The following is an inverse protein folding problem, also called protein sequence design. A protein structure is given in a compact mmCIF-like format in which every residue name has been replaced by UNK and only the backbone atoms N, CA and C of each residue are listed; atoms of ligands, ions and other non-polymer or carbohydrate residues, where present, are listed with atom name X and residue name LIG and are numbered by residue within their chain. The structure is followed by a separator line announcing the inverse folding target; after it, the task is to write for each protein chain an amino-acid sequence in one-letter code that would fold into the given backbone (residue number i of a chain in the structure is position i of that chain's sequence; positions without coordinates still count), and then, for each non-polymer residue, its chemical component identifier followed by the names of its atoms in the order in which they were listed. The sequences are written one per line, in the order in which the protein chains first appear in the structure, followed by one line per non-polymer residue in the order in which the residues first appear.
data_IF_027230484571
#
_entry.id   IF_027230484571
#
_cell.length_a   1.000
_cell.length_b   1.000
_cell.length_c   1.000
_cell.angle_alpha   90.00
_cell.angle_beta   90.00
_cell.angle_gamma   90.00
#
_symmetry.space_group_name_H-M   'P 1'
#
loop_
_entity.id
_entity.type
_entity.pdbx_description
1 polymer ?
#
# COMPACT_ATOMS: atom_id res chain seq x y z
N UNK A 1 -3.72 -37.85 34.23
CA UNK A 1 -3.61 -36.68 32.67
C UNK A 1 -4.06 -35.40 32.82
N UNK A 2 -3.39 -34.72 33.21
CA UNK A 2 -3.45 -33.27 33.19
C UNK A 2 -3.48 -32.60 31.81
N UNK A 3 -4.82 -32.36 31.17
CA UNK A 3 -5.05 -31.69 30.02
C UNK A 3 -4.36 -30.16 30.47
N UNK A 4 -3.35 -30.23 30.24
CA UNK A 4 -2.39 -28.56 29.97
C UNK A 4 -2.60 -28.52 28.58
N UNK A 5 -3.68 -27.24 28.15
CA UNK A 5 -4.25 -26.29 27.42
C UNK A 5 -2.76 -25.68 27.24
N UNK A 6 -2.41 -25.86 25.86
CA UNK A 6 -0.50 -25.48 26.36
C UNK A 6 -0.61 -23.86 25.69
N UNK A 7 -0.59 -22.99 26.47
CA UNK A 7 -0.89 -21.46 26.13
C UNK A 7 0.10 -21.14 25.06
N UNK A 8 -0.41 -20.77 24.10
CA UNK A 8 0.69 -20.41 23.09
C UNK A 8 0.84 -18.63 22.41
N UNK A 9 1.55 -17.88 22.93
CA UNK A 9 1.90 -17.10 23.20
C UNK A 9 2.13 -16.01 21.83
N UNK A 10 1.29 -16.05 21.04
CA UNK A 10 1.69 -15.69 19.28
C UNK A 10 2.00 -14.35 19.18
N UNK A 11 1.31 -13.58 20.22
CA UNK A 11 1.28 -12.20 20.38
C UNK A 11 2.25 -11.19 21.17
N UNK A 12 3.14 -12.49 21.43
CA UNK A 12 4.97 -11.49 21.62
C UNK A 12 5.55 -10.80 21.02
N UNK A 13 6.71 -10.06 21.46
CA UNK A 13 7.94 -9.64 21.08
C UNK A 13 7.58 -8.96 19.48
N UNK A 14 6.52 -7.62 19.73
CA UNK A 14 6.25 -7.09 18.35
C UNK A 14 6.76 -5.89 18.69
N UNK A 15 7.39 -5.49 19.42
CA UNK A 15 8.22 -4.22 19.87
C UNK A 15 9.14 -3.72 18.33
N UNK A 16 9.99 -4.70 18.06
CA UNK A 16 10.60 -4.33 16.81
C UNK A 16 10.05 -3.37 15.43
N UNK A 17 8.87 -4.19 15.15
CA UNK A 17 8.71 -3.88 14.09
C UNK A 17 7.71 -2.71 13.99
N UNK A 18 7.09 -2.27 15.42
CA UNK A 18 6.42 -1.09 16.01
C UNK A 18 7.25 0.23 15.10
N UNK A 19 8.62 0.11 15.89
CA UNK A 19 9.50 0.80 15.57
C UNK A 19 9.52 1.56 13.98
N UNK A 20 9.50 0.52 13.09
CA UNK A 20 9.46 0.14 11.90
C UNK A 20 7.77 0.88 11.37
N UNK A 21 6.86 0.70 11.26
CA UNK A 21 5.78 0.92 11.37
C UNK A 21 5.61 2.51 11.76
N UNK A 22 6.36 3.02 12.70
CA UNK A 22 5.84 4.53 13.33
C UNK A 22 6.89 4.75 12.19
N UNK A 23 8.22 4.87 11.90
CA UNK A 23 8.77 5.44 10.89
C UNK A 23 8.49 5.45 9.40
N UNK A 24 7.43 4.02 9.20
CA UNK A 24 6.68 3.87 7.70
C UNK A 24 5.59 5.40 7.90
N UNK A 25 4.74 5.44 9.06
CA UNK A 25 4.31 6.22 9.31
C UNK A 25 4.81 7.79 8.70
N UNK A 26 5.65 8.30 9.71
CA UNK A 26 6.02 9.57 9.37
C UNK A 26 6.59 9.97 7.95
N UNK A 27 7.24 8.89 7.50
CA UNK A 27 8.07 9.17 6.14
C UNK A 27 6.62 9.11 5.16
N UNK A 28 5.57 7.87 5.52
CA UNK A 28 4.29 8.45 4.48
C UNK A 28 3.88 9.57 4.47
N UNK A 29 3.33 10.10 6.01
CA UNK A 29 2.44 11.41 6.26
C UNK A 29 3.09 12.59 5.42
N UNK A 30 4.05 12.63 6.01
CA UNK A 30 5.77 13.84 5.30
C UNK A 30 4.78 13.47 3.83
N UNK A 31 5.48 12.43 3.23
CA UNK A 31 5.16 12.17 1.77
C UNK A 31 3.47 12.45 0.93
N UNK A 32 3.02 12.28 2.12
CA UNK A 32 1.11 11.99 1.09
C UNK A 32 0.86 13.04 1.44
N UNK A 33 0.56 14.64 2.58
CA UNK A 33 1.03 15.52 2.75
C UNK A 33 1.06 16.49 1.83
N UNK A 34 2.74 16.45 1.46
CA UNK A 34 3.64 16.63 -0.06
C UNK A 34 2.96 16.60 -1.18
N UNK A 35 2.26 15.41 -1.27
CA UNK A 35 1.89 14.96 -2.79
C UNK A 35 0.50 15.84 -2.79
N UNK A 36 -0.31 15.56 -2.01
CA UNK A 36 -1.82 16.92 -1.80
C UNK A 36 -1.98 17.64 -2.56
N UNK A 37 -0.32 18.62 -1.22
CA UNK A 37 -0.17 20.15 -1.61
C UNK A 37 0.38 19.93 -2.96
N UNK A 38 1.25 19.93 -3.49
CA UNK A 38 1.59 19.55 -5.66
C UNK A 38 0.11 19.37 -6.32
N UNK A 39 -0.90 18.35 -6.12
CA UNK A 39 -2.17 18.23 -6.60
C UNK A 39 -3.01 18.71 -6.90
N UNK A 40 -3.06 19.83 -5.77
CA UNK A 40 -4.14 20.80 -5.48
C UNK A 40 -3.74 21.99 -6.01
N UNK A 41 -2.19 22.78 -5.86
CA UNK A 41 -1.92 23.61 -6.61
C UNK A 41 -1.31 23.96 -8.14
N UNK A 42 -1.20 22.64 -8.82
CA UNK A 42 -0.85 22.44 -9.99
C UNK A 42 -2.36 21.39 -11.07
N UNK A 43 -3.34 22.18 -11.26
CA UNK A 43 -4.84 21.57 -11.76
C UNK A 43 -4.30 20.38 -12.42
N UNK A 44 -4.31 18.94 -12.12
CA UNK A 44 -3.82 17.79 -12.75
C UNK A 44 -5.05 17.14 -13.60
N UNK A 45 -6.04 18.12 -13.62
CA UNK A 45 -7.35 17.52 -14.18
C UNK A 45 -7.48 17.05 -15.56
N UNK A 46 -6.24 16.66 -16.36
CA UNK A 46 -6.24 16.80 -17.73
C UNK A 46 -5.87 15.10 -18.50
N UNK A 47 -5.60 14.75 -17.29
CA UNK A 47 -4.67 12.50 -17.46
C UNK A 47 -5.57 11.56 -16.68
N UNK A 48 -5.52 10.21 -17.37
CA UNK A 48 -6.84 9.53 -16.74
C UNK A 48 -5.27 8.78 -15.65
N UNK A 49 -4.15 8.81 -15.82
CA UNK A 49 -2.55 8.41 -14.60
C UNK A 49 -3.06 9.44 -13.20
N UNK A 50 -3.36 10.51 -13.81
CA UNK A 50 -3.56 11.94 -12.64
C UNK A 50 -4.79 11.37 -11.63
N UNK A 51 -5.71 10.90 -12.15
CA UNK A 51 -6.86 10.22 -11.66
C UNK A 51 -6.69 9.04 -10.70
N UNK A 52 -5.35 8.06 -11.35
CA UNK A 52 -5.30 6.67 -10.26
C UNK A 52 -4.13 7.49 -9.41
N UNK A 53 -3.06 8.53 -9.53
CA UNK A 53 -2.01 8.72 -8.57
C UNK A 53 -3.02 9.00 -7.57
N UNK A 54 -4.29 10.20 -7.75
CA UNK A 54 -5.34 10.77 -6.58
C UNK A 54 -6.10 9.61 -5.48
N UNK A 55 -6.56 8.55 -6.64
CA UNK A 55 -6.91 7.28 -5.68
C UNK A 55 -6.01 6.81 -4.75
N UNK A 56 -5.26 6.22 -5.29
CA UNK A 56 -3.82 6.04 -4.70
C UNK A 56 -3.15 6.53 -3.31
N UNK A 57 -3.12 8.17 -3.65
CA UNK A 57 -3.08 9.00 -2.35
C UNK A 57 -4.57 9.32 -1.59
N UNK A 58 -5.43 8.93 -1.80
CA UNK A 58 -6.95 9.22 -0.87
C UNK A 58 -6.53 7.82 -0.04
N UNK A 59 -6.27 6.53 -0.57
CA UNK A 59 -5.66 4.97 0.07
C UNK A 59 -5.04 5.38 0.68
N UNK A 60 -3.79 6.21 0.60
CA UNK A 60 -2.55 6.18 1.50
C UNK A 60 -2.99 6.75 2.66
N UNK A 61 -4.23 8.16 2.50
CA UNK A 61 -4.11 8.44 3.96
C UNK A 61 -5.00 7.83 4.43
N UNK A 62 -6.17 7.21 4.13
CA UNK A 62 -6.52 6.37 4.91
C UNK A 62 -5.73 5.30 5.81
N UNK A 63 -4.60 4.58 5.21
CA UNK A 63 -3.81 3.97 6.17
C UNK A 63 -2.96 4.65 7.09
N UNK A 64 -2.46 5.77 6.75
CA UNK A 64 -1.88 6.87 7.67
C UNK A 64 -2.45 6.93 8.87
N UNK A 65 -4.05 7.24 8.55
CA UNK A 65 -4.76 7.08 9.68
C UNK A 65 -4.90 6.05 10.66
N UNK A 66 -4.79 4.73 10.20
CA UNK A 66 -5.22 3.20 10.39
C UNK A 66 -3.61 3.13 10.91
N UNK A 67 -2.38 3.66 11.08
CA UNK A 67 -1.31 3.34 11.69
C UNK A 67 -1.07 3.87 13.10
N UNK A 68 -1.36 4.63 13.79
CA UNK A 68 -1.32 4.98 14.94
C UNK A 68 -1.81 3.56 15.71
N UNK A 69 -3.07 3.55 15.50
CA UNK A 69 -4.10 2.65 16.05
C UNK A 69 -3.33 1.30 15.95
N UNK A 70 -2.87 0.94 15.04
CA UNK A 70 -1.73 -0.51 15.07
C UNK A 70 -0.71 -0.49 15.55
N UNK A 71 -0.04 0.43 15.83
CA UNK A 71 1.23 0.63 16.52
C UNK A 71 0.69 0.30 18.05
N UNK A 72 -0.24 1.40 18.39
CA UNK A 72 -0.84 1.23 19.87
C UNK A 72 -1.29 0.11 20.36
N UNK A 73 -1.93 -0.95 19.65
CA UNK A 73 -2.14 -2.24 19.62
C UNK A 73 -1.11 -3.30 19.96
N UNK A 74 -0.04 -3.10 19.08
CA UNK A 74 0.93 -3.65 18.93
C UNK A 74 2.55 -3.68 20.21
N UNK A 75 2.14 -2.38 20.68
CA UNK A 75 3.07 -1.74 21.86
C UNK A 75 2.53 -2.30 23.00
N UNK A 76 1.38 -3.04 22.98
CA UNK A 76 0.27 -3.47 23.92
C UNK A 76 -0.43 -2.35 25.14
N UNK A 77 0.06 -1.33 24.95
CA UNK A 77 -0.61 -0.49 25.74
C UNK A 77 -2.27 0.20 24.99
N UNK A 78 -2.59 -0.64 24.27
CA UNK A 78 -4.07 0.28 23.97
C UNK A 78 -5.08 -0.84 24.45
N UNK A 79 -6.04 -0.24 25.47
CA UNK A 79 -7.27 -0.17 26.09
C UNK A 79 -8.10 -1.50 25.08
N UNK A 80 -8.64 -2.12 25.71
CA UNK A 80 -9.52 -3.16 25.15
C UNK A 80 -10.36 -2.42 24.34
N UNK A 81 -11.38 -1.92 24.53
CA UNK A 81 -11.91 -1.10 23.24
C UNK A 81 -11.30 -0.76 22.03
N UNK A 82 -9.80 -0.45 22.59
CA UNK A 82 -9.36 -0.21 20.81
C UNK A 82 -8.57 -0.86 20.26
N UNK A 83 -8.10 -2.13 21.08
CA UNK A 83 -7.91 -3.65 20.37
C UNK A 83 -9.19 -3.81 19.28
N UNK A 84 -10.61 -4.07 20.05
CA UNK A 84 -12.08 -4.41 19.60
C UNK A 84 -11.76 -3.45 17.90
N UNK A 85 -11.83 -1.91 18.22
CA UNK A 85 -11.56 -1.06 17.12
C UNK A 85 -10.74 -1.57 16.58
N UNK A 86 -9.46 -1.69 16.85
CA UNK A 86 -8.55 -2.22 15.55
C UNK A 86 -8.87 -3.40 14.53
N UNK A 87 -9.31 -4.20 15.44
CA UNK A 87 -10.03 -5.67 15.10
C UNK A 87 -11.54 -5.28 13.58
N UNK A 88 -11.87 -4.70 13.96
CA UNK A 88 -13.33 -4.19 13.26
C UNK A 88 -12.81 -3.15 11.88
N UNK A 89 -12.45 -2.33 11.98
CA UNK A 89 -12.28 -1.02 11.01
C UNK A 89 -11.03 -0.92 10.98
N UNK A 90 -9.50 -0.92 11.90
CA UNK A 90 -8.09 -0.37 11.77
C UNK A 90 -7.44 -1.66 10.93
N UNK A 91 -7.84 -2.76 11.06
CA UNK A 91 -6.98 -3.48 10.53
C UNK A 91 -7.19 -4.09 8.66
N UNK A 92 -8.98 -3.52 8.68
CA UNK A 92 -9.65 -3.46 7.30
C UNK A 92 -9.00 -2.23 6.64
N UNK A 93 -9.19 -1.18 7.23
CA UNK A 93 -8.79 0.23 6.20
C UNK A 93 -7.02 0.12 6.20
N UNK A 94 -6.27 -1.35 6.64
CA UNK A 94 -5.08 -1.54 6.14
C UNK A 94 -4.94 -2.16 4.81
N UNK A 95 -6.20 -3.57 5.41
CA UNK A 95 -6.49 -4.22 3.77
C UNK A 95 -7.14 -3.23 2.47
N UNK A 96 -7.74 -2.55 2.51
CA UNK A 96 -8.28 -1.46 1.55
C UNK A 96 -7.28 -0.90 1.30
N UNK A 97 -6.50 -0.12 1.77
CA UNK A 97 -4.95 0.61 0.80
C UNK A 97 -4.38 -0.38 0.15
N UNK A 98 -4.06 -1.72 0.94
CA UNK A 98 -2.93 -2.51 0.22
C UNK A 98 -4.26 -2.95 -1.37
N UNK A 99 -5.26 -3.37 -1.24
CA UNK A 99 -6.07 -4.03 -2.46
C UNK A 99 -5.99 -2.53 -3.74
N UNK A 100 -6.09 -1.54 -2.73
CA UNK A 100 -6.33 0.00 -3.61
C UNK A 100 -5.41 0.06 -4.34
N UNK A 101 -4.35 0.06 -3.69
CA UNK A 101 -2.72 0.07 -4.13
C UNK A 101 -2.01 -0.83 -5.30
N UNK A 102 -2.60 -1.90 -4.89
CA UNK A 102 -2.39 -3.34 -6.19
C UNK A 102 -2.90 -2.89 -7.55
N UNK A 103 -4.32 -2.54 -7.33
CA UNK A 103 -5.05 -2.36 -8.32
C UNK A 103 -4.86 -1.25 -9.66
N UNK A 104 -4.83 -0.03 -8.15
CA UNK A 104 -4.23 1.53 -8.85
C UNK A 104 -2.49 1.60 -9.48
N UNK A 105 -2.01 0.55 -9.00
CA UNK A 105 -0.58 0.20 -9.79
C UNK A 105 -0.85 -0.06 -10.68
N UNK A 106 -1.58 -1.67 -10.87
CA UNK A 106 -1.21 -2.06 -12.10
C UNK A 106 -1.95 -1.28 -13.30
N UNK A 107 -3.29 -0.05 -13.20
CA UNK A 107 -4.12 0.57 -14.16
C UNK A 107 -3.14 1.78 -14.38
N UNK A 108 -1.95 2.04 -13.23
CA UNK A 108 -0.83 2.89 -14.26
C UNK A 108 0.13 2.08 -15.03
N UNK A 109 0.32 0.68 -14.59
CA UNK A 109 1.12 0.71 -15.42
C UNK A 109 1.08 0.24 -17.10
N UNK A 110 -0.63 -0.06 -16.45
CA UNK A 110 -1.42 -0.31 -17.79
C UNK A 110 -1.72 0.94 -18.57
N UNK A 111 -1.94 1.57 -18.40
CA UNK A 111 -1.59 3.52 -18.89
C UNK A 111 -0.60 3.61 -19.76
N UNK A 112 0.96 3.53 -18.64
CA UNK A 112 1.92 3.43 -19.44
C UNK A 112 2.32 3.02 -20.34
N UNK A 113 1.86 1.59 -20.48
CA UNK A 113 2.15 0.14 -21.70
C UNK A 113 1.36 0.55 -22.74
N UNK A 114 0.00 1.04 -22.49
CA UNK A 114 -0.63 1.58 -24.21
C UNK A 114 0.11 3.07 -24.74
N UNK A 115 0.31 3.79 -23.80
CA UNK A 115 0.98 4.94 -24.34
C UNK A 115 2.53 4.90 -24.96
N UNK A 116 2.95 3.66 -24.84
CA UNK A 116 3.99 3.12 -25.72
C UNK A 116 4.27 2.21 -26.81
N UNK A 117 2.94 1.42 -27.01
CA UNK A 117 1.81 0.00 -27.82
C UNK A 117 1.57 1.08 -28.68
N UNK A 118 0.72 1.37 -28.22
CA UNK A 118 -0.25 1.73 -29.93
C UNK A 118 -0.19 3.51 -29.76
N UNK A 119 -0.31 3.99 -30.83
CA UNK A 119 0.17 5.35 -31.36
C UNK A 119 -1.42 5.58 -30.81
N UNK A 120 -1.87 6.43 -29.81
CA UNK A 120 -2.88 6.89 -29.19
C UNK A 120 -4.24 6.45 -29.91
N UNK A 121 -4.29 5.45 -30.84
CA UNK A 121 -6.07 5.21 -31.13
C UNK A 121 -6.77 4.73 -30.15
N UNK A 122 -6.59 4.32 -29.12
CA UNK A 122 -7.42 3.75 -27.95
C UNK A 122 -7.85 4.93 -26.92
N UNK A 123 -8.67 5.82 -27.89
CA UNK A 123 -9.00 7.05 -26.81
C UNK A 123 -10.01 6.56 -25.41
N UNK A 124 -10.51 5.50 -25.49
CA UNK A 124 -11.57 5.27 -24.65
C UNK A 124 -11.18 5.05 -23.26
N UNK A 125 -10.12 4.26 -23.23
CA UNK A 125 -9.67 4.13 -21.49
C UNK A 125 -8.40 4.93 -21.25
N UNK A 126 -8.19 5.61 -22.10
CA UNK A 126 -7.16 6.93 -21.70
C UNK A 126 -7.97 7.79 -20.99
N UNK A 127 -9.35 8.01 -21.68
CA UNK A 127 -10.10 9.01 -21.15
C UNK A 127 -10.20 9.64 -19.51
N UNK A 128 -10.05 10.53 -19.10
CA UNK A 128 -10.47 10.99 -17.67
C UNK A 128 -11.83 10.38 -17.39
N UNK A 129 -12.69 10.69 -17.87
CA UNK A 129 -13.97 10.11 -17.50
C UNK A 129 -14.13 8.19 -17.57
N UNK A 130 -13.27 7.97 -18.30
CA UNK A 130 -13.15 5.84 -17.65
C UNK A 130 -12.22 5.82 -16.25
N UNK A 131 -11.24 7.07 -16.47
CA UNK A 131 -10.32 6.66 -15.10
C UNK A 131 -11.20 6.90 -14.25
N UNK A 132 -12.06 8.29 -13.56
CA UNK A 132 -12.97 7.84 -13.03
C UNK A 132 -14.12 6.93 -12.36
N UNK A 133 -14.50 6.14 -13.32
CA UNK A 133 -15.52 5.33 -13.08
C UNK A 133 -14.99 4.35 -13.25
N UNK A 134 -14.17 3.90 -13.76
CA UNK A 134 -13.40 2.34 -13.06
C UNK A 134 -12.71 2.62 -11.74
N UNK A 135 -12.45 3.48 -11.47
CA UNK A 135 -11.86 4.21 -9.63
C UNK A 135 -12.79 4.11 -9.02
N UNK A 136 -14.23 4.47 -9.34
CA UNK A 136 -15.70 4.22 -8.41
C UNK A 136 -15.43 2.85 -8.53
N UNK A 137 -15.83 2.58 -9.81
CA UNK A 137 -16.16 0.38 -9.39
C UNK A 137 -14.95 -0.07 -8.78
N UNK A 138 -13.63 0.34 -8.17
CA UNK A 138 -12.61 -0.19 -7.93
C UNK A 138 -12.96 -0.45 -6.47
N UNK A 139 -13.16 1.36 -5.72
CA UNK A 139 -13.70 1.75 -4.37
C UNK A 139 -15.03 0.86 -4.08
N UNK A 140 -15.91 0.38 -5.03
CA UNK A 140 -17.04 0.08 -4.27
C UNK A 140 -16.47 -1.48 -4.27
N UNK A 141 -16.04 -1.87 -5.24
CA UNK A 141 -15.99 -3.30 -5.28
C UNK A 141 -14.96 -4.27 -4.12
N UNK A 142 -13.64 -2.83 -3.73
CA UNK A 142 -12.83 -3.38 -2.25
C UNK A 142 -13.64 -3.31 -1.11
N UNK A 143 -14.05 -2.36 -0.71
CA UNK A 143 -15.27 -1.76 0.42
C UNK A 143 -16.58 -2.93 0.52
N UNK A 144 -16.91 -3.60 -0.93
CA UNK A 144 -17.90 -4.62 -0.63
C UNK A 144 -17.23 -5.65 -0.01
N UNK A 145 -15.92 -6.05 -0.50
CA UNK A 145 -15.64 -7.19 0.19
C UNK A 145 -14.72 -7.06 1.84
N UNK A 146 -14.65 -6.07 2.14
CA UNK A 146 -13.99 -5.51 3.46
C UNK A 146 -14.97 -5.02 4.05
N UNK A 147 -15.61 -4.09 3.70
CA UNK A 147 -16.70 -3.75 5.23
C UNK A 147 -17.52 -4.46 5.89
N UNK A 148 -18.19 -5.99 5.54
CA UNK A 148 -18.43 -6.49 5.96
C UNK A 148 -17.67 -7.48 6.94
N UNK A 149 -16.29 -7.46 6.93
CA UNK A 149 -15.73 -7.91 8.13
C UNK A 149 -15.44 -6.98 8.87
N UNK A 150 -15.80 -5.45 9.05
CA UNK A 150 -15.85 -4.73 10.18
C UNK A 150 -17.28 -4.83 10.63
N UNK A 151 -18.82 -5.00 9.59
CA UNK A 151 -19.88 -5.14 10.37
C UNK A 151 -20.27 -6.48 11.09
N UNK A 152 -19.59 -7.35 10.54
CA UNK A 152 -20.22 -8.70 10.78
C UNK A 152 -20.10 -8.58 12.95
N UNK A 153 -21.04 -8.83 13.48
CA UNK A 153 -21.12 -9.08 15.13
C UNK A 153 -20.02 -9.88 16.10
N UNK A 154 -19.50 -9.25 16.63
CA UNK A 154 -18.32 -10.31 17.51
C UNK A 154 -19.03 -10.70 18.35
N UNK A 155 -18.31 -11.79 18.80
CA UNK A 155 -18.30 -12.40 20.28
C UNK A 155 -17.61 -11.48 21.66
N UNK A 156 -18.77 -11.83 22.82
CA UNK A 156 -18.39 -10.95 23.84
C UNK A 156 -17.43 -11.98 24.66
N UNK A 157 -15.97 -11.30 24.72
CA UNK A 157 -14.95 -12.22 25.29
C UNK A 157 -14.69 -11.15 26.49
N UNK A 158 -14.70 -11.85 27.43
CA UNK A 158 -13.88 -11.20 29.12
C UNK A 158 -12.57 -10.76 28.62
N UNK A 159 -11.86 -9.64 29.26
CA UNK A 159 -10.37 -9.36 28.99
C UNK A 159 -9.51 -10.20 29.40
N UNK A 160 -8.66 -10.76 28.19
CA UNK A 160 -7.86 -11.33 28.34
C UNK A 160 -6.64 -11.13 27.72
N UNK A 161 -5.06 -10.97 28.17
CA UNK A 161 -3.90 -11.18 27.51
C UNK A 161 -4.00 -12.18 25.88
N UNK A 162 -3.39 -11.67 25.25
CA UNK A 162 -3.07 -12.11 23.67
C UNK A 162 -4.13 -12.84 22.91
N UNK A 163 -5.24 -12.09 22.96
CA UNK A 163 -6.47 -12.30 22.06
C UNK A 163 -6.30 -11.44 21.37
N UNK A 164 -6.32 -12.34 20.20
CA UNK A 164 -6.43 -12.02 18.46
C UNK A 164 -7.55 -11.25 17.48
N UNK A 165 -7.20 -10.77 16.52
CA UNK A 165 -9.07 -10.44 16.18
C UNK A 165 -10.28 -11.48 15.12
N UNK A 166 -9.00 -13.15 15.21
CA UNK A 166 -10.05 -13.90 14.79
C UNK A 166 -10.82 -14.67 16.36
N UNK A 167 -10.12 -14.39 17.22
CA UNK A 167 -11.36 -14.50 18.32
C UNK A 167 -12.25 -14.15 18.42
N UNK A 168 -12.37 -12.86 18.67
CA UNK A 168 -13.55 -11.83 18.22
C UNK A 168 -15.18 -12.46 17.26
N UNK A 169 -14.34 -12.60 16.51
CA UNK A 169 -15.38 -13.46 15.20
C UNK A 169 -16.19 -14.72 15.08
N UNK A 170 -17.23 -14.30 14.90
CA UNK A 170 -18.15 -15.48 15.14
C UNK A 170 -17.57 -16.49 13.66
N UNK A 171 -18.41 -17.64 13.98
CA UNK A 171 -18.23 -18.42 13.30
C UNK A 171 -18.47 -17.95 11.66
N UNK A 172 -19.94 -17.11 11.40
CA UNK A 172 -20.16 -16.26 10.12
C UNK A 172 -18.99 -15.88 9.59
N UNK A 173 -18.84 -14.71 10.80
CA UNK A 173 -17.38 -14.23 10.46
C UNK A 173 -15.97 -14.27 10.00
N UNK A 174 -15.59 -15.97 10.94
CA UNK A 174 -14.38 -16.28 10.28
C UNK A 174 -14.56 -16.98 8.86
N UNK A 175 -15.89 -17.59 8.38
CA UNK A 175 -16.20 -17.82 7.14
C UNK A 175 -15.97 -16.74 6.36
N UNK A 176 -16.56 -15.54 6.69
CA UNK A 176 -16.38 -14.57 5.49
C UNK A 176 -14.76 -14.04 5.74
N UNK A 177 -14.21 -14.29 6.80
CA UNK A 177 -12.83 -13.50 6.59
C UNK A 177 -11.94 -14.67 5.51
N UNK A 178 -11.97 -16.14 5.95
CA UNK A 178 -11.19 -17.08 5.14
C UNK A 178 -11.68 -16.91 3.80
N UNK A 179 -13.09 -16.58 3.22
CA UNK A 179 -13.88 -16.41 1.88
C UNK A 179 -12.97 -14.60 1.01
N UNK A 180 -13.05 -13.56 1.86
CA UNK A 180 -12.26 -12.35 1.86
C UNK A 180 -10.84 -12.46 1.41
N UNK A 181 -9.94 -13.75 2.30
CA UNK A 181 -8.27 -14.04 2.35
C UNK A 181 -8.33 -14.60 0.47
N UNK A 182 -9.04 -15.70 0.06
CA UNK A 182 -8.90 -16.35 -1.21
C UNK A 182 -9.48 -15.09 -2.24
N UNK A 183 -10.27 -14.49 -1.82
CA UNK A 183 -10.89 -13.33 -3.15
C UNK A 183 -9.93 -12.27 -3.49
N UNK A 184 -9.10 -11.83 -2.15
CA UNK A 184 -8.06 -11.08 -2.16
C UNK A 184 -6.57 -11.79 -2.65
N UNK A 185 -6.14 -13.07 -2.90
CA UNK A 185 -4.99 -13.80 -3.40
C UNK A 185 -5.61 -13.52 -4.68
N UNK A 186 -7.03 -14.43 -5.09
CA UNK A 186 -7.41 -14.08 -6.42
C UNK A 186 -7.07 -12.31 -7.40
N UNK A 187 -6.89 -11.64 -6.55
CA UNK A 187 -7.61 -10.19 -7.22
C UNK A 187 -5.86 -9.88 -7.33
N UNK A 188 -5.01 -9.95 -6.28
CA UNK A 188 -3.51 -9.82 -6.42
C UNK A 188 -3.11 -10.97 -7.72
N UNK A 189 -3.15 -12.20 -7.24
CA UNK A 189 -2.80 -12.64 -8.78
C UNK A 189 -2.95 -12.42 -9.98
N UNK A 190 -4.18 -11.80 -10.27
CA UNK A 190 -4.88 -11.36 -11.43
C UNK A 190 -4.12 -10.00 -11.75
N UNK A 191 -4.20 -9.51 -10.80
CA UNK A 191 -3.27 -7.83 -11.02
C UNK A 191 -1.56 -7.95 -11.28
N UNK A 192 -1.39 -9.26 -10.60
CA UNK A 192 -0.11 -9.15 -10.47
C UNK A 192 0.72 -9.91 -11.90
N UNK A 193 -0.32 -10.67 -12.85
CA UNK A 193 -0.23 -11.09 -13.94
C UNK A 193 -0.63 -9.85 -14.86
N UNK A 194 -1.24 -9.01 -14.54
CA UNK A 194 -1.32 -8.02 -15.84
C UNK A 194 -0.15 -7.06 -15.49
N UNK A 195 0.68 -6.85 -14.29
CA UNK A 195 1.78 -6.33 -14.33
C UNK A 195 2.64 -6.34 -14.72
N UNK A 196 2.56 -7.80 -14.91
CA UNK A 196 4.03 -8.57 -15.21
C UNK A 196 3.83 -8.75 -16.83
N UNK A 197 2.81 -8.71 -17.57
CA UNK A 197 2.48 -8.77 -19.11
C UNK A 197 2.79 -7.68 -19.77
N UNK A 198 2.46 -6.86 -18.93
CA UNK A 198 2.73 -5.10 -19.34
C UNK A 198 4.47 -4.32 -19.09
N UNK A 199 4.82 -5.39 -17.70
CA UNK A 199 6.69 -5.04 -18.55
C UNK A 199 6.95 -6.06 -19.34
N UNK A 200 6.98 -7.25 -19.67
CA UNK A 200 7.05 -7.93 -20.97
C UNK A 200 7.00 -7.12 -22.12
N UNK A 201 6.04 -6.75 -22.45
CA UNK A 201 5.48 -5.89 -23.87
C UNK A 201 6.34 -4.33 -23.83
N UNK A 202 6.46 -4.09 -22.53
CA UNK A 202 7.43 -2.72 -22.74
C UNK A 202 8.68 -2.95 -23.00
N UNK A 203 9.74 -4.15 -22.48
CA UNK A 203 10.97 -4.58 -22.54
C UNK A 203 11.22 -5.18 -24.18
N UNK A 204 10.11 -5.86 -24.65
CA UNK A 204 10.32 -6.26 -26.22
C UNK A 204 9.82 -4.80 -27.04
N UNK A 205 9.54 -3.78 -26.28
CA UNK A 205 9.31 -2.68 -27.51
C UNK A 205 10.93 -1.63 -27.09
N UNK A 206 11.73 -1.85 -26.13
CA UNK A 206 12.64 -1.33 -25.89
C UNK A 206 13.50 -1.87 -26.86
N UNK A 207 13.71 -3.27 -26.61
CA UNK A 207 14.77 -3.79 -27.41
C UNK A 207 13.97 -3.96 -29.14
N UNK A 208 13.03 -3.76 -29.35
CA UNK A 208 12.87 -3.59 -30.92
C UNK A 208 12.96 -1.72 -31.45
N UNK A 209 12.69 -0.99 -30.84
CA UNK A 209 13.11 0.31 -30.84
C UNK A 209 14.41 1.38 -30.69
N UNK A 210 15.58 0.41 -30.25
CA UNK A 210 16.80 0.34 -29.54
C UNK A 210 17.56 2.02 -30.67
N UNK A 211 16.77 1.87 -31.79
CA UNK A 211 17.58 2.45 -32.94
C UNK A 211 17.00 3.44 -33.85
N UNK A 212 15.56 3.70 -33.23
CA UNK A 212 14.54 4.91 -33.82
C UNK A 212 14.45 6.07 -32.84
N UNK A 213 14.35 7.29 -33.06
CA UNK A 213 14.30 8.52 -32.35
C UNK A 213 13.39 8.52 -31.27
N UNK A 214 12.43 7.71 -31.01
CA UNK A 214 11.38 7.77 -29.99
C UNK A 214 12.11 6.96 -28.92
N UNK A 215 13.84 6.46 -28.83
CA UNK A 215 14.03 5.94 -27.87
C UNK A 215 14.33 6.14 -26.55
N UNK A 216 14.16 7.80 -26.44
CA UNK A 216 14.24 8.53 -24.51
C UNK A 216 13.27 8.87 -23.97
N UNK A 217 11.79 8.64 -24.77
CA UNK A 217 10.37 8.19 -24.41
C UNK A 217 10.10 6.83 -24.03
N UNK A 218 10.94 6.06 -24.87
CA UNK A 218 10.25 4.86 -24.47
C UNK A 218 11.36 4.52 -23.19
N UNK A 219 12.27 4.78 -23.08
CA UNK A 219 13.64 4.64 -21.90
C UNK A 219 12.75 5.03 -21.03
N UNK A 220 12.03 6.54 -20.92
CA UNK A 220 11.59 7.23 -19.81
C UNK A 220 10.29 6.39 -19.15
N UNK A 221 9.08 6.14 -19.55
CA UNK A 221 8.22 5.22 -19.71
C UNK A 221 8.44 3.42 -19.03
N UNK A 222 10.06 2.71 -19.70
CA UNK A 222 10.05 1.84 -19.11
C UNK A 222 10.97 2.27 -17.45
N UNK A 223 11.46 3.44 -17.26
CA UNK A 223 12.12 3.44 -15.90
C UNK A 223 10.59 3.58 -14.83
N UNK A 224 9.88 4.70 -15.70
CA UNK A 224 8.32 4.41 -14.61
C UNK A 224 7.87 3.03 -14.09
N UNK A 225 7.74 2.46 -15.34
CA UNK A 225 6.68 0.87 -14.58
C UNK A 225 7.90 0.46 -13.96
N UNK A 226 9.20 0.22 -14.75
CA UNK A 226 10.28 -0.66 -13.67
C UNK A 226 10.34 0.05 -12.32
N UNK A 227 10.16 0.78 -12.00
CA UNK A 227 9.85 2.03 -10.68
C UNK A 227 8.95 1.42 -9.84
N UNK A 228 7.32 1.24 -10.91
CA UNK A 228 6.11 0.84 -10.19
C UNK A 228 6.11 -0.70 -9.67
N UNK A 229 7.35 -1.19 -10.59
CA UNK A 229 7.33 -3.23 -10.99
C UNK A 229 8.41 -3.62 -9.52
N UNK A 230 9.07 -2.52 -8.98
CA UNK A 230 10.05 -2.85 -8.08
C UNK A 230 8.94 -2.80 -6.86
N UNK A 231 8.65 -1.50 -6.58
CA UNK A 231 7.95 -1.13 -5.34
C UNK A 231 7.35 -1.87 -5.44
N UNK A 232 5.96 -2.72 -6.01
CA UNK A 232 4.84 -3.54 -6.00
C UNK A 232 5.21 -5.13 -5.87
N UNK A 233 6.74 -5.65 -6.24
CA UNK A 233 7.13 -6.60 -5.83
C UNK A 233 7.64 -6.81 -4.17
N UNK A 234 8.10 -5.49 -4.00
CA UNK A 234 8.97 -5.54 -2.71
C UNK A 234 7.59 -5.52 -1.66
N UNK A 235 6.62 -4.62 -1.96
CA UNK A 235 5.71 -4.27 -0.66
C UNK A 235 4.76 -5.70 -1.01
N UNK A 236 4.03 -6.10 -1.75
CA UNK A 236 3.42 -7.24 -1.89
C UNK A 236 3.37 -8.20 -2.21
N UNK A 237 4.54 -8.81 -2.95
CA UNK A 237 4.73 -9.90 -3.19
C UNK A 237 4.97 -10.97 -1.71
N UNK A 238 5.89 -10.45 -1.13
CA UNK A 238 6.30 -11.13 0.25
C UNK A 238 4.83 -11.77 1.13
N UNK A 239 4.04 -10.49 1.54
CA UNK A 239 2.64 -10.52 1.90
C UNK A 239 2.17 -11.43 1.71
N UNK A 240 1.64 -12.03 0.27
CA UNK A 240 0.91 -12.78 -0.43
C UNK A 240 1.56 -13.79 -0.55
N UNK A 241 2.53 -14.32 -0.37
CA UNK A 241 3.47 -15.67 0.07
C UNK A 241 2.97 -15.77 1.24
N UNK A 242 2.96 -15.30 2.18
CA UNK A 242 3.04 -15.59 3.79
C UNK A 242 1.59 -15.86 3.82
N UNK A 243 1.25 -14.95 3.32
CA UNK A 243 -0.98 -14.71 3.97
C UNK A 243 -1.50 -16.10 3.64
N UNK A 244 -1.50 -17.26 3.06
CA UNK A 244 -2.10 -18.51 2.47
C UNK A 244 -1.97 -18.87 3.77
N UNK A 245 -0.03 -19.78 3.98
CA UNK A 245 -0.08 -20.24 5.25
C UNK A 245 -0.07 -20.05 6.22
N UNK A 246 -0.10 -18.73 6.62
CA UNK A 246 -0.73 -18.11 7.58
C UNK A 246 -2.55 -18.20 7.92
N UNK A 247 -2.71 -18.14 6.98
CA UNK A 247 -4.70 -18.21 7.31
C UNK A 247 -4.61 -19.54 7.38
N UNK A 248 -3.89 -21.03 6.99
CA UNK A 248 -4.29 -22.01 6.93
C UNK A 248 -4.04 -22.05 8.62
N UNK A 249 -2.78 -21.49 9.20
CA UNK A 249 -2.42 -21.77 10.36
C UNK A 249 -3.52 -21.53 11.64
N UNK A 250 -4.73 -20.66 11.26
CA UNK A 250 -5.72 -20.10 11.83
C UNK A 250 -6.85 -20.85 12.21
N UNK A 251 -6.94 -22.11 10.91
CA UNK A 251 -7.46 -23.07 11.40
C UNK A 251 -7.00 -24.22 12.06
N UNK A 252 -7.35 -24.72 12.54
CA UNK A 252 -7.38 -26.20 13.49
C UNK A 252 -6.44 -27.37 12.30
N UNK A 253 -5.86 -27.01 11.25
CA UNK A 253 -4.86 -28.19 10.47
C UNK A 253 -3.71 -27.46 10.84
N UNK A 254 -3.23 -26.89 11.34
CA UNK A 254 -1.84 -26.57 12.24
C UNK A 254 -1.97 -26.51 13.29
N UNK A 255 -1.67 -27.22 13.85
CA UNK A 255 -1.33 -27.31 15.68
C UNK A 255 -0.47 -26.95 16.45
N UNK A 256 0.75 -26.71 15.27
CA UNK A 256 2.27 -26.79 16.01
C UNK A 256 2.58 -25.01 16.35
N UNK A 257 2.21 -25.33 18.07
CA UNK A 257 2.46 -23.65 18.51
C UNK A 257 3.90 -22.97 17.56
N UNK A 258 5.14 -23.44 17.58
CA UNK A 258 6.01 -22.54 17.05
C UNK A 258 6.23 -22.12 15.36
N UNK A 259 5.14 -23.16 14.80
CA UNK A 259 4.88 -22.91 13.25
C UNK A 259 3.66 -21.91 13.08
N UNK A 260 3.25 -21.77 14.28
CA UNK A 260 2.21 -20.49 14.22
C UNK A 260 2.64 -19.31 14.60
N UNK A 261 3.72 -19.26 15.57
CA UNK A 261 4.72 -18.45 16.16
C UNK A 261 5.20 -17.62 14.69
N UNK A 262 6.01 -17.99 14.07
CA UNK A 262 6.46 -18.41 13.17
C UNK A 262 5.98 -17.79 11.59
N UNK A 263 4.92 -17.92 11.81
CA UNK A 263 4.39 -17.98 10.23
C UNK A 263 3.17 -16.32 10.71
N UNK A 264 3.20 -16.07 11.73
CA UNK A 264 2.92 -14.56 12.87
C UNK A 264 3.39 -13.47 12.78
N UNK A 265 4.72 -14.32 13.02
CA UNK A 265 6.19 -12.79 12.75
C UNK A 265 6.23 -12.79 11.21
N UNK A 266 5.88 -13.67 10.48
CA UNK A 266 6.11 -13.92 9.08
C UNK A 266 5.20 -12.76 8.45
N UNK A 267 3.83 -13.12 8.78
CA UNK A 267 2.92 -12.21 8.62
C UNK A 267 3.19 -10.37 8.84
N UNK A 268 3.63 -10.75 9.77
CA UNK A 268 3.40 -8.97 10.88
C UNK A 268 4.97 -8.03 10.01
N UNK A 269 5.59 -9.15 9.53
CA UNK A 269 6.99 -8.77 8.40
C UNK A 269 6.69 -8.27 7.55
N UNK A 270 6.21 -9.08 6.91
CA UNK A 270 5.73 -9.16 4.91
C UNK A 270 4.42 -8.03 5.36
N UNK A 271 3.64 -7.50 6.30
CA UNK A 271 2.58 -6.31 6.14
C UNK A 271 3.52 -5.26 6.54
N UNK A 272 4.59 -5.18 7.13
CA UNK A 272 5.16 -3.98 7.31
C UNK A 272 6.32 -3.62 6.10
N UNK A 273 6.99 -4.44 5.05
CA UNK A 273 6.51 -3.88 4.16
C UNK A 273 5.69 -3.75 2.95
N UNK A 274 4.37 -4.43 2.62
CA UNK A 274 3.47 -4.03 2.31
C UNK A 274 3.00 -2.04 2.69
N UNK A 275 2.85 -2.29 4.00
CA UNK A 275 2.69 -0.65 4.23
C UNK A 275 4.18 0.18 4.20
N UNK A 276 4.98 0.18 3.84
CA UNK A 276 5.71 0.81 3.13
C UNK A 276 6.01 1.21 1.71
N UNK A 277 4.82 0.70 1.20
CA UNK A 277 4.10 1.34 -0.50
C UNK A 277 3.86 2.79 -0.05
N UNK A 278 3.36 3.10 1.16
CA UNK A 278 3.18 4.88 1.39
C UNK A 278 4.06 5.68 1.18
N UNK A 279 5.99 4.80 1.41
CA UNK A 279 7.12 5.53 1.31
C UNK A 279 7.64 5.38 -0.45
N UNK A 280 7.21 4.86 -1.35
CA UNK A 280 7.74 4.24 -2.28
C UNK A 280 6.14 5.06 -3.15
N UNK A 281 5.26 5.39 -2.87
CA UNK A 281 4.43 6.00 -3.77
C UNK A 281 4.72 7.79 -3.94
N UNK A 282 5.41 8.21 -2.91
CA UNK A 282 5.98 9.71 -3.11
C UNK A 282 6.63 9.34 -4.48
N UNK A 283 8.07 8.35 -4.33
CA UNK A 283 8.56 8.52 -5.70
C UNK A 283 8.18 7.85 -6.82
N UNK A 284 6.71 7.71 -6.39
CA UNK A 284 6.21 7.00 -8.00
C UNK A 284 5.82 8.75 -8.26
N UNK A 285 5.07 9.44 -7.69
CA UNK A 285 4.14 10.83 -7.58
C UNK A 285 5.41 11.28 -8.55
N UNK A 286 6.70 11.10 -8.18
CA UNK A 286 7.99 11.94 -8.96
C UNK A 286 8.23 11.54 -10.12
N UNK A 287 7.91 10.54 -10.77
CA UNK A 287 8.31 9.79 -11.78
C UNK A 287 7.29 10.17 -12.91
N UNK A 288 6.10 9.81 -12.39
CA UNK A 288 4.54 10.22 -13.04
C UNK A 288 4.24 11.30 -13.42
N UNK A 289 3.57 12.26 -12.30
CA UNK A 289 3.29 13.60 -12.20
C UNK A 289 4.39 14.97 -12.63
N UNK A 290 3.85 15.38 -13.57
CA UNK A 290 4.63 16.71 -14.08
C UNK A 290 4.18 18.01 -12.78
N UNK A 291 3.18 17.57 -11.99
CA UNK A 291 2.77 18.88 -11.13
C UNK A 291 3.68 18.53 -9.83
N UNK A 292 3.79 17.48 -9.70
CA UNK A 292 4.45 16.80 -8.17
C UNK A 292 5.74 16.73 -8.11
N UNK A 293 6.68 17.21 -9.46
CA UNK A 293 8.21 17.06 -10.03
C UNK A 293 8.07 18.75 -10.10
N UNK A 294 7.54 19.64 -10.89
CA UNK A 294 7.75 20.90 -11.05
C UNK A 294 7.33 21.74 -9.24
N UNK A 295 6.73 21.02 -8.61
CA UNK A 295 6.49 21.42 -6.88
C UNK A 295 7.76 20.81 -6.22
N UNK A 296 8.39 19.89 -6.24
CA UNK A 296 9.62 19.71 -5.70
C UNK A 296 10.40 20.50 -6.24
N UNK A 297 10.76 20.56 -7.14
CA UNK A 297 11.94 21.42 -7.70
C UNK A 297 11.75 23.17 -7.39
N UNK A 298 10.80 23.62 -7.73
CA UNK A 298 10.08 24.83 -7.04
C UNK A 298 10.49 24.88 -5.49
N UNK A 299 10.28 23.64 -4.75
CA UNK A 299 10.47 24.18 -3.30
C UNK A 299 12.42 23.80 -2.66
N UNK A 300 12.77 23.18 -3.49
CA UNK A 300 13.91 23.01 -3.26
C UNK A 300 15.22 23.80 -3.74
N UNK A 301 14.60 24.54 -5.12
CA UNK A 301 15.00 25.61 -5.27
C UNK A 301 15.02 27.05 -4.32
N UNK A 302 13.85 27.36 -3.81
CA UNK A 302 13.28 28.08 -3.17
C UNK A 302 14.35 28.10 -2.11
N UNK A 303 14.43 26.70 -1.14
CA UNK A 303 15.28 25.94 0.03
C UNK A 303 16.70 26.66 -0.14
N UNK A 304 17.10 26.22 -1.20
CA UNK A 304 18.71 26.67 -2.09
C UNK A 304 19.11 28.24 -1.68
N UNK A 305 17.96 28.99 -2.65
CA UNK A 305 18.40 30.62 -2.86
C UNK A 305 18.42 30.98 -1.27
N UNK A 306 17.21 30.66 -0.36
CA UNK A 306 17.56 31.52 0.96
C UNK A 306 18.47 30.75 2.03
N UNK A 307 18.65 29.68 1.67
CA UNK A 307 19.85 29.17 2.50
C UNK A 307 21.30 30.21 1.68
N UNK A 308 21.35 30.26 0.99
CA UNK A 308 22.64 30.65 0.08
C UNK A 308 22.66 32.21 0.52
N UNK A 309 21.74 33.17 0.31
CA UNK A 309 21.32 34.20 1.06
C UNK A 309 20.96 34.56 2.80
N UNK A 310 21.17 33.29 3.59
CA UNK A 310 21.34 33.51 5.03
C UNK A 310 22.81 33.31 5.42
N UNK A 311 23.45 32.57 4.19
CA UNK A 311 25.16 32.59 4.61
C UNK A 311 26.02 33.80 4.17
N UNK A 312 24.87 34.31 2.90
CA UNK A 312 25.81 36.05 2.80
C UNK A 312 25.54 36.64 4.06
N UNK A 313 24.63 36.79 4.47
CA UNK A 313 24.75 37.92 5.71
C UNK A 313 24.80 37.52 6.83
N UNK A 314 25.68 36.09 7.00
CA UNK A 314 26.15 35.80 8.38
C UNK A 314 28.20 36.97 8.42
N UNK A 315 27.73 37.84 9.53
CA UNK A 315 28.80 38.93 9.46
C UNK A 315 30.05 37.83 10.12
N UNK A 316 31.25 38.35 9.16
CA UNK A 316 32.70 38.06 9.61
C UNK A 316 32.77 38.82 10.69
N UNK A 317 32.98 38.03 12.06
CA UNK A 317 33.58 38.28 13.62
C UNK A 317 34.31 36.67 13.55
N UNK A 318 35.12 37.14 13.73
CA UNK A 318 36.44 36.74 14.01
C UNK A 318 38.03 36.89 13.84
N UNK A 319 38.57 38.20 14.02
CA UNK A 319 39.98 38.44 14.15
C UNK A 319 40.07 39.38 14.78
#
# INVERSE_FOLDING_TARGET
MTNSSTFCPVYRDLEPFTYFFYLVFLVGIIGSCFATWAFIQKNTNHRCVSIYLINLLTADFLLTLALPVKITVDLGVAPWKLRIFHCQVTACLIYINMYLSIIFLAFVSIDRCLQLTYSCKIYRIQEPGFAKMISAVVWLMVLLIMVPNMIIPIKDIKEKPNVGCMEFKKEFGRNWHLLTNFISVAIFLNFSAIILISNCLVIRQLYRNKDNENYPNVKRALVSILLVTTGYIICFVPYHAVRIPYTLSQTEVISDCSTRISLFKAKEATLLLAVSNLCFDPILYYHLSKAFRLKITETFASHKESKAQKEKSRPENNA
#
